data_IF_543493589691
#
_entry.id   IF_543493589691
#
_cell.length_a   1.000
_cell.length_b   1.000
_cell.length_c   1.000
_cell.angle_alpha   90.00
_cell.angle_beta   90.00
_cell.angle_gamma   90.00
#
_symmetry.space_group_name_H-M   'P 1'
#
loop_
_entity.id
_entity.type
_entity.pdbx_description
1 polymer ?
#
# COMPACT_ATOMS: atom_id res chain seq x y z
N UNK A 1 3.21 16.69 -4.28
CA UNK A 1 3.13 16.58 -2.77
C UNK A 1 2.85 14.55 -2.07
N UNK A 2 3.84 14.30 -1.59
CA UNK A 2 4.55 13.04 -1.57
C UNK A 2 3.88 12.02 -0.50
N UNK A 3 2.73 12.83 0.55
CA UNK A 3 1.83 12.11 1.59
C UNK A 3 1.12 13.31 1.95
N UNK A 4 0.00 12.96 2.37
CA UNK A 4 -0.94 14.61 3.36
C UNK A 4 -0.84 13.52 4.75
N UNK A 5 -0.43 14.20 5.32
CA UNK A 5 -0.70 14.09 6.93
C UNK A 5 -2.12 14.82 7.93
N UNK A 6 -3.11 13.83 8.36
CA UNK A 6 -3.41 14.58 9.07
C UNK A 6 -4.39 13.80 10.85
N UNK A 7 -4.66 15.16 11.14
CA UNK A 7 -4.95 14.71 12.59
C UNK A 7 -6.62 14.44 12.59
N UNK A 8 -7.03 13.61 14.07
CA UNK A 8 -8.38 13.17 14.13
C UNK A 8 -9.29 14.69 14.44
N UNK A 9 -8.63 15.45 14.97
CA UNK A 9 -9.30 16.73 15.05
C UNK A 9 -10.02 17.38 13.89
N UNK A 10 -9.45 17.01 12.67
CA UNK A 10 -9.38 17.48 11.54
C UNK A 10 -10.87 16.10 11.14
N UNK A 11 -12.14 17.15 11.38
CA UNK A 11 -13.29 15.92 10.33
C UNK A 11 -12.77 16.07 9.47
N UNK A 12 -12.43 14.33 8.46
CA UNK A 12 -12.35 14.30 7.97
C UNK A 12 -13.52 13.34 6.76
N UNK A 13 -13.38 13.32 5.67
CA UNK A 13 -14.03 12.37 4.48
C UNK A 13 -12.81 11.68 4.22
N UNK A 14 -12.38 10.58 4.50
CA UNK A 14 -11.38 9.94 3.83
C UNK A 14 -11.49 9.74 2.18
N UNK A 15 -12.79 9.33 2.28
CA UNK A 15 -12.90 9.20 0.36
C UNK A 15 -12.71 10.42 -0.48
N UNK A 16 -13.07 11.48 0.18
CA UNK A 16 -13.08 12.74 -0.56
C UNK A 16 -11.67 13.50 -0.96
N UNK A 17 -10.42 13.45 0.55
CA UNK A 17 -9.31 13.27 0.29
C UNK A 17 -8.73 12.52 -0.39
N UNK A 18 -9.11 11.33 -0.04
CA UNK A 18 -8.09 10.43 -1.64
C UNK A 18 -8.62 10.34 -2.63
N UNK A 19 -9.80 10.84 -2.86
CA UNK A 19 -10.46 11.14 -4.50
C UNK A 19 -8.94 12.36 -5.08
N UNK A 20 -8.74 13.03 -4.52
CA UNK A 20 -7.87 14.15 -4.99
C UNK A 20 -6.86 13.35 -5.11
N UNK A 21 -6.17 14.07 -6.20
CA UNK A 21 -5.16 12.89 -6.97
C UNK A 21 -5.01 11.36 -7.13
N UNK A 22 -6.08 10.41 -6.78
CA UNK A 22 -6.11 8.99 -6.79
C UNK A 22 -5.19 8.68 -8.38
N UNK A 23 -4.38 7.87 -8.16
CA UNK A 23 -3.62 7.77 -9.40
C UNK A 23 -4.12 6.33 -9.38
N UNK A 24 -4.69 5.90 -10.84
CA UNK A 24 -4.85 4.62 -11.81
C UNK A 24 -4.42 4.37 -12.94
N UNK A 25 -4.13 3.31 -13.26
CA UNK A 25 -3.59 2.65 -14.07
C UNK A 25 -4.25 3.23 -15.45
N UNK A 26 -3.52 3.38 -16.60
CA UNK A 26 -4.32 4.21 -18.11
C UNK A 26 -4.33 3.17 -18.69
N UNK A 27 -3.62 1.70 -18.63
CA UNK A 27 -3.50 0.79 -19.60
C UNK A 27 -3.97 -0.68 -18.63
N UNK A 28 -5.31 -0.47 -18.73
CA UNK A 28 -5.33 -1.38 -17.60
C UNK A 28 -6.13 -3.14 -18.81
N UNK A 29 -5.69 -2.67 -19.86
CA UNK A 29 -5.73 -3.60 -21.06
C UNK A 29 -4.11 -4.69 -20.83
N UNK A 30 -3.38 -4.10 -20.26
CA UNK A 30 -1.99 -5.03 -20.06
C UNK A 30 -2.70 -5.84 -18.42
N UNK A 31 -3.25 -5.39 -17.95
CA UNK A 31 -3.27 -6.85 -17.24
C UNK A 31 -3.41 -7.76 -17.36
N UNK A 32 -4.10 -8.19 -18.22
CA UNK A 32 -4.04 -9.70 -18.41
C UNK A 32 -2.74 -10.23 -18.88
N UNK A 33 -1.83 -9.71 -18.91
CA UNK A 33 -0.49 -10.51 -19.33
C UNK A 33 0.19 -10.28 -18.18
N UNK A 34 -0.20 -10.23 -17.03
CA UNK A 34 -0.05 -10.94 -15.79
C UNK A 34 -0.79 -10.96 -14.10
N UNK A 35 -2.11 -11.75 -15.31
CA UNK A 35 -2.74 -12.57 -14.60
C UNK A 35 -2.36 -13.88 -14.77
N UNK A 36 -2.35 -14.80 -13.91
CA UNK A 36 -2.41 -16.53 -13.92
C UNK A 36 -3.63 -16.79 -14.61
N UNK A 37 -3.88 -17.58 -16.01
CA UNK A 37 -5.00 -18.08 -16.73
C UNK A 37 -5.86 -18.79 -16.00
N UNK A 38 -5.19 -20.04 -15.41
CA UNK A 38 -6.52 -20.54 -14.18
C UNK A 38 -7.07 -19.40 -13.24
N UNK A 39 -6.35 -18.76 -12.62
CA UNK A 39 -6.80 -17.67 -11.71
C UNK A 39 -7.80 -16.94 -12.24
N UNK A 40 -7.79 -16.67 -14.05
CA UNK A 40 -8.98 -16.15 -14.40
C UNK A 40 -10.03 -16.91 -14.69
N UNK A 41 -9.92 -17.71 -14.85
CA UNK A 41 -10.40 -19.23 -15.15
C UNK A 41 -11.89 -19.09 -14.40
N UNK A 42 -11.04 -19.62 -13.11
CA UNK A 42 -11.96 -19.47 -11.65
C UNK A 42 -12.23 -18.24 -11.50
N UNK A 43 -11.95 -17.23 -11.57
CA UNK A 43 -12.76 -15.93 -11.05
C UNK A 43 -14.17 -15.73 -12.04
N UNK A 44 -13.93 -16.15 -13.12
CA UNK A 44 -14.65 -15.65 -14.37
C UNK A 44 -15.99 -16.43 -14.40
N UNK A 45 -15.86 -17.55 -13.38
CA UNK A 45 -16.82 -18.57 -13.29
C UNK A 45 -18.02 -18.19 -11.89
N UNK A 46 -17.54 -17.02 -11.43
CA UNK A 46 -17.98 -16.97 -10.09
C UNK A 46 -19.00 -15.97 -10.23
N UNK A 47 -20.10 -15.92 -9.22
CA UNK A 47 -20.91 -15.02 -9.34
C UNK A 47 -20.33 -13.73 -9.25
N UNK A 48 -20.99 -12.59 -10.38
CA UNK A 48 -20.05 -11.16 -10.06
C UNK A 48 -21.51 -10.47 -9.63
N UNK A 49 -22.50 -10.92 -9.02
CA UNK A 49 -23.31 -10.29 -7.98
C UNK A 49 -23.43 -9.56 -7.20
N UNK A 50 -21.86 -10.62 -6.56
CA UNK A 50 -21.75 -9.87 -5.16
C UNK A 50 -20.03 -9.36 -4.97
N UNK A 51 -20.17 -8.40 -5.10
CA UNK A 51 -18.21 -7.55 -4.53
C UNK A 51 -17.97 -8.29 -3.54
N UNK A 52 -18.63 -8.60 -2.22
CA UNK A 52 -18.11 -9.56 -1.22
C UNK A 52 -17.57 -10.88 -1.61
N UNK A 53 -18.54 -11.49 -2.38
CA UNK A 53 -18.11 -13.10 -3.23
C UNK A 53 -16.73 -12.95 -3.63
N UNK A 54 -16.83 -12.26 -4.89
CA UNK A 54 -15.63 -11.92 -5.56
C UNK A 54 -14.69 -11.56 -4.63
N UNK A 55 -14.82 -10.71 -3.91
CA UNK A 55 -13.07 -9.95 -2.89
C UNK A 55 -12.94 -11.78 -2.14
N UNK A 56 -13.37 -12.18 -1.60
CA UNK A 56 -13.24 -13.72 -0.95
C UNK A 56 -12.76 -14.51 -2.01
N UNK A 57 -13.12 -14.50 -3.23
CA UNK A 57 -12.56 -15.37 -4.13
C UNK A 57 -10.75 -14.93 -4.34
N UNK A 58 -11.17 -13.61 -4.83
CA UNK A 58 -9.50 -13.77 -4.90
C UNK A 58 -8.31 -13.94 -4.10
N UNK A 59 -9.03 -14.08 -2.76
CA UNK A 59 -8.00 -14.33 -1.36
C UNK A 59 -7.91 -15.81 -1.82
N UNK A 60 -8.43 -16.54 -2.19
CA UNK A 60 -8.40 -18.08 -2.63
C UNK A 60 -7.53 -17.85 -3.48
N UNK A 61 -7.76 -17.46 -4.12
CA UNK A 61 -6.78 -17.42 -5.58
C UNK A 61 -5.56 -16.92 -5.68
N UNK A 62 -5.18 -15.63 -4.36
CA UNK A 62 -3.52 -15.82 -4.41
C UNK A 62 -3.11 -16.89 -3.53
N UNK A 63 -3.82 -17.59 -2.69
CA UNK A 63 -3.17 -18.42 -1.91
C UNK A 63 -2.80 -18.18 -0.38
N UNK A 64 -2.08 -18.97 0.78
CA UNK A 64 -1.52 -18.49 1.32
C UNK A 64 -0.20 -18.61 2.20
N UNK A 65 -0.25 -18.00 2.83
CA UNK A 65 0.98 -17.21 3.04
C UNK A 65 2.41 -18.49 3.65
N UNK A 66 3.21 -18.36 3.49
CA UNK A 66 4.07 -19.24 4.09
C UNK A 66 5.11 -18.65 4.93
N UNK A 67 5.58 -17.24 5.14
CA UNK A 67 6.00 -16.22 5.80
C UNK A 67 7.65 -16.43 4.87
N UNK A 68 8.00 -16.80 4.13
CA UNK A 68 9.58 -17.66 4.08
C UNK A 68 10.06 -16.20 2.80
N UNK A 69 9.92 -15.68 2.63
CA UNK A 69 9.68 -14.80 1.27
C UNK A 69 9.22 -13.59 1.89
N UNK A 70 10.06 -12.41 1.97
CA UNK A 70 9.01 -10.76 1.64
C UNK A 70 9.88 -9.79 0.87
N UNK A 71 9.05 -8.76 0.11
CA UNK A 71 9.37 -7.69 -0.83
C UNK A 71 9.98 -8.39 -2.13
N UNK A 72 9.14 -8.66 -2.60
CA UNK A 72 9.45 -9.60 -4.33
C UNK A 72 9.76 -8.39 -5.28
N UNK A 73 10.62 -8.79 -6.16
CA UNK A 73 11.20 -7.71 -6.85
C UNK A 73 10.38 -6.82 -8.03
N UNK A 74 9.08 -7.87 -8.23
CA UNK A 74 8.54 -6.95 -10.05
C UNK A 74 6.96 -7.46 -9.31
N UNK A 75 6.12 -6.72 -10.40
CA UNK A 75 4.48 -6.73 -9.95
C UNK A 75 4.44 -8.31 -10.61
N UNK A 76 5.10 -8.61 -11.81
CA UNK A 76 4.81 -10.31 -12.22
C UNK A 76 5.27 -11.27 -11.15
N UNK A 77 6.29 -11.13 -10.60
CA UNK A 77 6.59 -12.15 -9.15
C UNK A 77 5.49 -12.13 -8.06
N UNK A 78 5.15 -10.28 -7.89
CA UNK A 78 3.88 -10.57 -6.50
C UNK A 78 2.50 -11.27 -7.26
N UNK A 79 2.30 -11.09 -8.43
CA UNK A 79 1.02 -11.76 -8.56
C UNK A 79 0.84 -13.35 -8.59
N UNK A 80 2.09 -13.91 -9.44
CA UNK A 80 2.71 -15.54 -9.51
C UNK A 80 3.14 -15.90 -8.11
N UNK A 81 3.96 -15.79 -7.26
CA UNK A 81 4.51 -16.13 -6.77
C UNK A 81 3.70 -15.96 -5.17
N UNK A 82 2.56 -15.01 -5.12
CA UNK A 82 1.96 -15.16 -3.66
C UNK A 82 1.01 -16.42 -3.68
N UNK A 83 0.14 -16.68 -5.15
CA UNK A 83 -0.11 -18.06 -5.19
C UNK A 83 0.63 -19.23 -4.63
N UNK A 84 1.84 -19.11 -4.35
CA UNK A 84 2.73 -20.37 -3.68
C UNK A 84 3.34 -20.33 -2.72
N UNK A 85 2.06 -19.26 -1.56
CA UNK A 85 2.62 -18.65 -0.58
C UNK A 85 3.50 -18.04 -0.19
N UNK A 86 4.58 -17.44 -1.36
CA UNK A 86 5.72 -16.27 -1.42
C UNK A 86 5.11 -14.97 -1.09
N UNK A 87 5.93 -14.01 0.07
CA UNK A 87 6.10 -12.72 -0.39
C UNK A 87 5.35 -12.17 1.07
N UNK A 88 5.14 -10.69 1.50
CA UNK A 88 5.09 -10.59 3.14
C UNK A 88 3.07 -9.74 2.76
N UNK A 89 2.89 -9.24 3.94
CA UNK A 89 1.44 -8.47 4.17
C UNK A 89 1.27 -7.69 2.64
N UNK A 90 2.35 -6.56 2.36
CA UNK A 90 2.27 -5.59 0.74
C UNK A 90 2.27 -6.59 -0.26
N UNK A 91 2.84 -7.62 -0.24
CA UNK A 91 2.73 -8.58 -1.85
C UNK A 91 1.57 -9.20 -2.06
N UNK A 92 0.91 -9.68 -0.62
CA UNK A 92 -0.73 -10.01 -0.94
C UNK A 92 -1.90 -9.32 -1.05
N UNK A 93 -1.47 -7.82 -0.54
CA UNK A 93 -1.99 -6.87 -0.40
C UNK A 93 -1.93 -6.16 -2.07
N UNK A 94 -1.01 -6.17 -2.75
CA UNK A 94 -0.70 -5.89 -4.31
C UNK A 94 -1.14 -6.87 -5.18
N UNK A 95 -0.87 -8.30 -4.86
CA UNK A 95 -1.98 -8.90 -5.61
C UNK A 95 -3.23 -9.12 -5.63
N UNK A 96 -3.46 -9.42 -4.63
CA UNK A 96 -5.34 -9.30 -4.31
C UNK A 96 -5.48 -7.57 -5.20
N UNK A 97 -5.16 -6.94 -4.93
CA UNK A 97 -5.72 -5.25 -5.51
C UNK A 97 -5.64 -5.45 -6.95
N UNK A 98 -4.83 -6.20 -7.74
CA UNK A 98 -4.31 -6.00 -9.12
C UNK A 98 -5.40 -7.09 -9.86
N UNK A 99 -5.70 -7.97 -8.68
CA UNK A 99 -6.85 -9.01 -8.92
C UNK A 99 -7.98 -7.97 -8.89
N UNK A 100 -8.35 -7.27 -7.86
CA UNK A 100 -9.37 -6.29 -7.90
C UNK A 100 -9.69 -5.87 -8.76
N UNK A 101 -8.50 -4.90 -9.16
CA UNK A 101 -8.51 -3.98 -10.53
C UNK A 101 -9.29 -4.52 -11.76
N UNK A 102 -8.45 -5.64 -12.15
CA UNK A 102 -8.60 -6.44 -12.78
C UNK A 102 -10.22 -6.40 -13.37
N UNK A 103 -10.85 -6.93 -12.18
CA UNK A 103 -12.28 -7.60 -12.49
C UNK A 103 -12.93 -6.20 -12.19
N UNK A 104 -12.51 -5.00 -11.64
CA UNK A 104 -13.35 -3.69 -11.28
C UNK A 104 -13.77 -3.70 -10.21
N UNK A 105 -13.41 -3.91 -9.04
CA UNK A 105 -13.49 -3.57 -7.98
C UNK A 105 -13.40 -2.38 -7.76
N UNK A 106 -13.48 -1.55 -6.47
CA UNK A 106 -13.38 -0.26 -6.25
C UNK A 106 -12.36 -0.55 -4.89
N UNK A 107 -11.17 -0.54 -4.73
CA UNK A 107 -10.22 -0.82 -3.91
C UNK A 107 -8.92 -0.40 -3.84
N UNK A 108 -8.75 -0.18 -2.61
CA UNK A 108 -7.64 0.25 -2.24
C UNK A 108 -6.41 0.00 -1.36
N UNK A 109 -5.21 0.27 -1.23
CA UNK A 109 -4.39 -0.42 -0.23
C UNK A 109 -4.36 0.28 0.94
N UNK A 110 -4.19 -0.31 2.12
CA UNK A 110 -4.40 0.67 3.25
C UNK A 110 -3.61 -0.23 4.40
N UNK A 111 -3.04 0.48 5.63
CA UNK A 111 -1.60 -0.04 5.92
C UNK A 111 -2.05 0.49 7.50
N UNK A 112 -1.25 -0.65 8.56
CA UNK A 112 -1.23 0.14 10.01
C UNK A 112 0.49 0.18 9.62
N UNK A 113 1.27 0.37 10.52
CA UNK A 113 2.56 0.92 10.76
C UNK A 113 3.57 -0.17 10.13
N UNK A 114 2.99 -1.56 11.36
CA UNK A 114 3.54 -2.55 10.48
C UNK A 114 2.90 -4.01 9.89
N UNK A 115 1.63 -3.73 9.16
CA UNK A 115 0.75 -4.65 8.29
C UNK A 115 0.25 -3.41 7.61
N UNK A 116 0.04 -4.57 6.18
CA UNK A 116 -0.27 -3.40 4.95
C UNK A 116 -1.55 -4.98 4.22
N UNK A 117 -2.74 -3.99 4.32
CA UNK A 117 -3.90 -5.02 3.50
C UNK A 117 -4.62 -4.40 2.97
N UNK A 118 -6.17 -4.54 2.90
CA UNK A 118 -7.01 -4.09 1.90
C UNK A 118 -8.00 -3.41 2.35
N UNK A 119 -8.81 -2.37 1.40
CA UNK A 119 -10.32 -2.14 1.72
C UNK A 119 -10.86 -2.29 -0.15
N UNK A 120 -11.99 -2.80 -0.05
CA UNK A 120 -12.73 -2.34 -1.24
C UNK A 120 -14.18 -2.03 -0.61
N UNK A 121 -14.46 -1.41 -1.57
CA UNK A 121 -15.98 -0.64 -1.91
C UNK A 121 -17.07 -1.75 -2.12
N UNK A 122 -17.95 -2.42 -1.19
CA UNK A 122 -18.84 -3.18 -1.30
C UNK A 122 -20.08 -2.22 -2.07
N UNK A 123 -20.73 -2.77 -3.06
CA UNK A 123 -21.86 -1.98 -3.82
C UNK A 123 -22.92 -2.55 -3.20
N UNK A 124 -23.20 -3.77 -2.32
CA UNK A 124 -24.44 -4.21 -1.79
C UNK A 124 -24.44 -2.90 -0.81
N UNK A 125 -23.45 -2.96 0.02
CA UNK A 125 -24.06 -2.59 1.32
C UNK A 125 -23.40 -1.42 1.36
N UNK A 126 -23.29 -0.70 0.01
CA UNK A 126 -22.93 0.81 0.07
C UNK A 126 -21.70 1.29 1.29
N UNK A 127 -20.61 0.61 1.51
CA UNK A 127 -19.88 0.95 2.54
C UNK A 127 -18.10 0.29 1.87
N UNK A 128 -16.92 0.35 2.90
CA UNK A 128 -16.19 -0.15 2.70
C UNK A 128 -16.00 -1.27 3.38
N UNK A 129 -14.78 -2.53 3.18
CA UNK A 129 -14.62 -3.01 3.93
C UNK A 129 -13.32 -3.26 3.81
N UNK A 130 -12.68 -3.73 4.66
CA UNK A 130 -11.80 -4.05 5.12
C UNK A 130 -11.26 -6.01 4.94
N UNK A 131 -9.94 -5.93 4.41
CA UNK A 131 -9.75 -7.67 4.36
C UNK A 131 -8.50 -7.71 4.25
N UNK A 132 -7.93 -8.39 4.88
CA UNK A 132 -6.41 -8.96 5.08
C UNK A 132 -6.46 -10.76 4.15
N UNK A 133 -5.55 -10.13 2.75
CA UNK A 133 -5.55 -11.23 2.63
C UNK A 133 -4.59 -12.30 2.63
N UNK A 134 -3.38 -11.97 3.46
CA UNK A 134 -2.29 -12.36 4.09
C UNK A 134 -2.67 -13.23 5.11
N UNK A 135 -3.60 -12.45 6.54
CA UNK A 135 -3.92 -13.55 7.17
C UNK A 135 -5.72 -14.31 7.11
N UNK A 136 -5.74 -13.98 6.01
CA UNK A 136 -7.25 -14.59 5.61
C UNK A 136 -8.22 -14.07 6.82
N UNK A 137 -8.54 -12.60 7.06
CA UNK A 137 -9.41 -12.23 8.22
C UNK A 137 -9.74 -10.65 7.54
N UNK A 138 -11.25 -10.65 8.31
CA UNK A 138 -11.93 -9.45 8.31
C UNK A 138 -12.01 -8.92 9.66
N UNK A 139 -11.82 -7.48 9.69
CA UNK A 139 -12.85 -6.64 10.93
C UNK A 139 -13.63 -7.10 10.57
N UNK A 140 -14.87 -7.34 11.74
CA UNK A 140 -16.29 -7.39 11.67
C UNK A 140 -16.79 -6.81 13.29
N UNK A 141 -17.95 -6.09 12.86
CA UNK A 141 -18.93 -5.38 14.18
C UNK A 141 -19.08 -6.66 15.15
N UNK A 142 -19.97 -7.02 16.09
CA UNK A 142 -20.87 -7.47 17.35
C UNK A 142 -22.25 -8.04 16.22
N UNK A 143 -22.54 -7.66 15.09
CA UNK A 143 -23.15 -8.32 14.31
C UNK A 143 -22.96 -9.30 12.98
N UNK A 144 -21.27 -9.19 13.22
CA UNK A 144 -20.47 -10.10 12.35
C UNK A 144 -20.50 -9.34 11.03
N UNK A 145 -20.79 -7.85 10.58
CA UNK A 145 -20.69 -6.82 9.44
C UNK A 145 -19.36 -6.82 9.46
N UNK A 146 -18.81 -7.09 8.00
CA UNK A 146 -17.42 -6.34 7.81
C UNK A 146 -17.66 -4.83 8.04
N UNK A 147 -16.52 -4.46 8.46
CA UNK A 147 -16.00 -2.87 9.25
C UNK A 147 -15.43 -2.27 7.98
N UNK A 148 -15.20 -1.18 7.92
CA UNK A 148 -13.68 -0.46 7.42
C UNK A 148 -13.04 0.03 8.19
N UNK A 149 -11.44 0.29 8.65
CA UNK A 149 -10.46 0.52 8.89
C UNK A 149 -11.07 1.50 9.62
N UNK A 150 -11.51 3.05 9.04
CA UNK A 150 -11.48 3.78 10.06
C UNK A 150 -13.16 4.04 10.52
N UNK A 151 -13.78 2.64 10.71
CA UNK A 151 -15.07 1.97 11.40
C UNK A 151 -14.20 1.44 12.55
N UNK A 152 -13.43 0.95 12.08
CA UNK A 152 -12.52 -0.30 13.06
C UNK A 152 -12.20 1.00 14.09
N UNK A 153 -11.62 1.99 13.66
CA UNK A 153 -10.80 2.91 14.69
C UNK A 153 -11.99 3.62 15.51
N UNK A 154 -13.10 4.12 15.22
CA UNK A 154 -13.95 5.07 15.34
C UNK A 154 -14.74 4.29 16.59
N UNK A 155 -14.88 2.54 16.46
CA UNK A 155 -15.19 1.67 17.72
C UNK A 155 -14.06 1.27 18.38
N UNK A 156 -14.80 1.30 19.79
CA UNK A 156 -13.47 1.58 21.40
C UNK A 156 -13.52 -0.03 20.57
N UNK A 157 -11.84 -0.61 20.58
CA UNK A 157 -11.91 -2.06 20.24
C UNK A 157 -11.54 -2.86 20.97
N UNK A 158 -12.68 -3.18 21.79
CA UNK A 158 -13.35 -4.08 22.38
C UNK A 158 -14.67 -4.15 22.97
N UNK A 159 -15.18 -3.53 22.63
CA UNK A 159 -16.41 -3.25 23.29
C UNK A 159 -18.00 -3.48 21.91
N UNK A 160 -16.89 -3.96 20.55
CA UNK A 160 -17.60 -4.09 19.67
C UNK A 160 -17.20 -4.49 18.02
N UNK A 161 -15.96 -4.68 17.94
CA UNK A 161 -14.71 -5.35 16.85
C UNK A 161 -14.46 -6.50 17.26
N UNK A 162 -14.36 -7.54 16.49
CA UNK A 162 -13.86 -8.97 16.37
C UNK A 162 -12.85 -9.03 14.81
N UNK A 163 -12.39 -10.00 15.10
CA UNK A 163 -11.37 -10.70 14.20
C UNK A 163 -12.20 -11.77 13.64
N UNK A 164 -12.75 -11.80 11.83
CA UNK A 164 -13.18 -12.79 12.07
C UNK A 164 -11.90 -13.42 10.44
N UNK A 165 -11.67 -14.92 10.97
CA UNK A 165 -10.90 -15.68 10.27
C UNK A 165 -11.77 -16.16 9.07
N UNK A 166 -11.14 -15.82 8.15
CA UNK A 166 -11.87 -16.76 6.69
C UNK A 166 -11.17 -18.05 6.45
N UNK A 167 -12.21 -19.13 5.50
CA UNK A 167 -11.74 -20.51 5.37
C UNK A 167 -9.98 -20.66 5.05
N UNK A 168 -9.70 -21.58 5.35
CA UNK A 168 -8.43 -21.27 4.76
C UNK A 168 -6.98 -20.93 5.22
N UNK A 169 -7.49 -19.76 6.97
CA UNK A 169 -6.70 -19.40 7.45
C UNK A 169 -5.48 -20.26 7.96
N UNK A 170 -4.32 -19.96 8.33
CA UNK A 170 -3.75 -20.92 8.73
C UNK A 170 -3.85 -21.14 10.62
N UNK A 171 -3.91 -22.48 10.51
CA UNK A 171 -4.59 -23.16 11.92
C UNK A 171 -3.64 -22.48 13.43
N UNK A 172 -2.73 -21.93 13.34
CA UNK A 172 -1.86 -21.58 14.06
C UNK A 172 -1.80 -19.77 14.09
N UNK A 173 -2.51 -19.10 13.20
CA UNK A 173 -2.76 -17.67 13.64
C UNK A 173 -3.47 -17.45 14.54
N UNK A 174 -3.22 -16.61 15.63
CA UNK A 174 -3.99 -16.07 16.78
C UNK A 174 -4.27 -14.71 16.28
N UNK A 175 -4.99 -14.34 16.11
CA UNK A 175 -5.50 -12.81 15.81
C UNK A 175 -5.30 -11.79 17.05
N UNK A 176 -5.84 -12.24 18.11
CA UNK A 176 -5.78 -12.00 19.57
C UNK A 176 -4.13 -11.68 19.66
N UNK A 177 -2.93 -12.67 19.69
CA UNK A 177 -1.93 -12.00 19.74
C UNK A 177 -0.93 -11.61 18.98
N UNK A 178 -1.72 -11.14 17.54
CA UNK A 178 -1.06 -11.18 16.56
C UNK A 178 -0.85 -9.37 16.35
N UNK A 179 0.57 -8.81 16.60
CA UNK A 179 0.94 -7.34 16.98
C UNK A 179 -0.07 -6.44 16.10
N UNK A 180 0.31 -7.14 14.63
CA UNK A 180 -0.19 -5.85 13.71
C UNK A 180 -1.80 -5.58 13.77
N UNK A 181 -2.85 -6.18 14.63
CA UNK A 181 -3.88 -5.81 14.68
C UNK A 181 -4.31 -5.05 16.13
N UNK A 182 -3.04 -4.87 17.03
CA UNK A 182 -3.11 -4.67 18.24
C UNK A 182 -3.53 -2.59 18.10
N UNK A 183 -4.45 -2.03 19.27
CA UNK A 183 -5.17 -0.75 19.30
C UNK A 183 -3.76 0.16 18.65
N UNK A 184 -2.58 -0.13 19.37
CA UNK A 184 -1.64 1.05 19.15
C UNK A 184 -1.38 0.91 17.80
N UNK A 185 -1.24 -0.45 17.22
CA UNK A 185 -1.19 0.41 15.14
C UNK A 185 -2.49 0.75 15.04
N UNK A 186 -3.51 0.82 15.16
CA UNK A 186 -4.86 1.16 14.48
C UNK A 186 -4.58 3.05 15.28
N UNK A 187 -3.77 3.50 15.91
CA UNK A 187 -3.33 4.73 16.49
C UNK A 187 -2.77 5.64 14.94
N UNK A 188 -2.47 5.03 14.13
CA UNK A 188 -2.20 5.48 12.69
C UNK A 188 -2.70 4.30 11.92
N UNK A 189 -2.98 5.15 10.63
CA UNK A 189 -3.60 4.65 9.43
C UNK A 189 -2.83 5.05 8.47
N UNK A 190 -2.63 4.44 7.02
CA UNK A 190 -2.41 5.16 6.48
C UNK A 190 -3.33 4.67 4.73
N UNK A 191 -3.65 5.61 3.97
CA UNK A 191 -4.67 4.80 2.94
C UNK A 191 -3.57 5.05 1.53
N UNK A 192 -3.19 4.30 0.50
CA UNK A 192 -2.96 4.73 -0.20
C UNK A 192 -2.97 5.16 -1.57
N UNK A 193 -2.76 6.38 -1.75
CA UNK A 193 -3.73 7.36 -3.05
C UNK A 193 -3.84 7.00 -4.57
N UNK A 194 -3.81 5.78 -4.54
CA UNK A 194 -3.33 4.98 -5.97
C UNK A 194 -3.07 3.91 -5.86
N UNK A 195 -3.68 3.11 -7.34
CA UNK A 195 -3.55 1.48 -7.94
C UNK A 195 -2.86 1.54 -9.25
N UNK A 196 -1.65 2.67 -9.31
CA UNK A 196 -1.01 2.27 -10.74
C UNK A 196 0.03 1.57 -10.92
N UNK A 197 -0.29 0.06 -10.51
CA UNK A 197 0.67 -0.77 -10.17
C UNK A 197 1.70 -0.90 -11.85
N UNK A 198 1.27 -0.91 -12.73
CA UNK A 198 1.74 -1.08 -14.44
C UNK A 198 2.26 0.46 -14.20
N UNK A 199 1.62 1.32 -14.10
CA UNK A 199 2.92 2.52 -14.35
C UNK A 199 4.45 2.43 -13.51
N UNK A 200 4.17 2.17 -12.21
CA UNK A 200 5.42 1.88 -11.25
C UNK A 200 6.07 1.09 -11.74
N UNK A 201 5.69 -0.56 -12.04
CA UNK A 201 6.26 -1.62 -12.90
C UNK A 201 7.00 -0.87 -14.12
N UNK A 202 6.27 -0.06 -15.22
CA UNK A 202 7.28 0.17 -16.34
C UNK A 202 8.19 1.26 -16.05
N UNK A 203 8.02 1.91 -14.86
CA UNK A 203 9.50 3.06 -14.40
C UNK A 203 10.10 1.75 -13.83
N UNK A 204 9.75 1.16 -12.91
CA UNK A 204 11.09 0.27 -12.14
C UNK A 204 11.83 -0.42 -12.58
N UNK A 205 11.26 -1.27 -14.12
CA UNK A 205 11.82 -2.03 -15.10
C UNK A 205 12.91 -0.94 -15.38
N UNK A 206 12.75 0.00 -15.84
CA UNK A 206 13.54 1.14 -16.89
C UNK A 206 14.81 1.36 -15.81
N UNK A 207 14.45 1.66 -14.44
CA UNK A 207 15.48 2.66 -13.62
C UNK A 207 16.29 0.98 -13.19
N UNK A 208 15.58 -0.23 -13.20
CA UNK A 208 16.64 -1.11 -13.66
C UNK A 208 17.80 -1.63 -14.47
N UNK A 209 16.66 -1.18 -15.73
CA UNK A 209 18.16 -1.46 -16.93
C UNK A 209 19.09 -0.37 -16.90
N UNK A 210 19.20 0.33 -15.72
CA UNK A 210 20.10 1.19 -15.58
C UNK A 210 21.19 1.00 -14.98
N UNK A 211 21.02 0.07 -13.97
CA UNK A 211 21.66 -0.81 -13.26
C UNK A 211 21.45 -0.17 -11.37
N UNK A 212 20.08 0.38 -11.47
CA UNK A 212 19.60 1.44 -9.71
C UNK A 212 19.17 0.47 -8.90
N UNK A 213 20.41 0.55 -7.97
CA UNK A 213 19.94 -0.50 -6.93
C UNK A 213 18.28 -0.07 -6.06
N UNK A 214 17.75 -1.25 -5.97
CA UNK A 214 15.76 -1.45 -5.41
C UNK A 214 15.59 0.15 -4.51
N UNK A 215 16.40 0.72 -3.58
CA UNK A 215 16.11 1.47 -2.45
C UNK A 215 16.23 2.99 -3.56
N UNK A 216 16.89 2.96 -4.45
CA UNK A 216 17.52 4.14 -5.25
C UNK A 216 15.85 4.04 -5.95
N UNK A 217 15.73 2.91 -7.00
CA UNK A 217 14.64 3.17 -7.93
C UNK A 217 13.13 3.56 -7.03
N UNK A 218 12.84 2.87 -5.66
CA UNK A 218 12.10 3.31 -4.81
C UNK A 218 11.78 4.88 -4.24
N UNK A 219 12.96 5.33 -4.28
CA UNK A 219 13.25 6.55 -4.22
C UNK A 219 12.97 7.56 -5.03
N UNK A 220 13.52 7.22 -6.34
CA UNK A 220 13.29 7.83 -7.78
C UNK A 220 11.50 8.01 -8.66
N UNK A 221 10.94 6.76 -7.88
CA UNK A 221 9.85 6.54 -8.19
C UNK A 221 8.77 7.31 -7.30
N UNK A 222 9.06 7.17 -6.34
CA UNK A 222 8.37 8.14 -4.87
C UNK A 222 8.51 9.70 -5.18
N UNK A 223 10.04 9.77 -5.56
CA UNK A 223 9.86 11.71 -5.78
C UNK A 223 9.61 12.30 -7.05
N UNK A 224 9.45 11.25 -8.07
CA UNK A 224 8.66 11.82 -9.34
C UNK A 224 7.37 11.63 -9.29
N UNK A 225 7.13 11.13 -8.31
CA UNK A 225 5.39 11.19 -8.17
C UNK A 225 4.91 10.34 -8.76
N UNK A 226 5.49 9.28 -9.61
CA UNK A 226 4.90 8.26 -10.40
C UNK A 226 4.29 6.80 -9.40
N UNK A 227 5.13 6.80 -8.32
CA UNK A 227 4.47 5.87 -6.64
C UNK A 227 3.40 6.51 -6.35
N UNK A 228 2.55 6.20 -6.26
CA UNK A 228 0.79 7.43 -4.97
C UNK A 228 1.94 7.33 -4.03
N UNK A 229 1.38 8.72 -3.53
CA UNK A 229 1.20 9.09 -1.85
C UNK A 229 0.26 8.32 -1.00
N UNK A 230 0.56 8.21 0.13
CA UNK A 230 -0.63 8.61 0.90
C UNK A 230 -0.85 9.47 1.91
N UNK A 231 -2.45 8.95 2.20
CA UNK A 231 -3.16 9.90 2.95
C UNK A 231 -3.02 8.84 4.46
N UNK A 232 -2.37 9.81 5.93
CA UNK A 232 -1.80 9.51 7.18
C UNK A 232 -3.06 9.99 7.91
N UNK A 233 -3.89 9.28 8.61
CA UNK A 233 -4.98 9.62 9.64
C UNK A 233 -3.60 8.87 11.12
N UNK A 234 -3.55 10.22 11.58
CA UNK A 234 -2.80 9.94 13.32
C UNK A 234 -3.63 10.35 14.67
N UNK A 235 -2.81 10.59 15.32
CA UNK A 235 -3.39 11.25 16.50
C UNK A 235 -2.91 12.48 16.88
N UNK A 236 -3.37 13.46 17.58
CA UNK A 236 -2.91 15.15 17.56
C UNK A 236 -1.07 15.23 17.84
N UNK A 237 -0.99 14.19 18.96
CA UNK A 237 0.52 14.23 19.35
C UNK A 237 1.61 13.78 18.33
N UNK A 238 1.14 12.55 17.39
CA UNK A 238 1.89 12.13 16.43
C UNK A 238 1.72 12.78 15.20
N UNK A 239 0.80 13.74 14.80
CA UNK A 239 0.36 14.78 14.00
C UNK A 239 1.54 15.53 14.00
N UNK A 240 1.62 16.01 14.87
CA UNK A 240 2.75 17.52 15.09
C UNK A 240 4.30 16.51 15.32
N UNK A 241 4.48 15.40 15.88
CA UNK A 241 6.09 15.06 15.71
C UNK A 241 5.88 14.47 13.81
N UNK A 242 5.58 13.83 13.26
CA UNK A 242 5.72 13.62 12.41
C UNK A 242 5.87 15.01 11.18
N UNK A 243 5.14 15.88 11.06
CA UNK A 243 5.14 17.30 10.60
C UNK A 243 6.75 17.71 10.97
N UNK A 244 7.05 17.70 12.26
CA UNK A 244 8.37 18.57 12.55
C UNK A 244 9.50 17.31 12.16
N UNK A 245 9.35 15.82 12.29
CA UNK A 245 10.01 15.33 11.21
C UNK A 245 10.21 15.15 9.83
N UNK A 246 9.67 15.65 9.15
CA UNK A 246 9.47 16.02 7.85
C UNK A 246 9.68 17.53 7.69
N UNK A 247 9.91 18.21 8.40
CA UNK A 247 10.75 19.36 8.41
C UNK A 247 11.85 19.23 8.52
N UNK A 248 12.29 18.92 9.34
CA UNK A 248 13.72 18.12 9.93
C UNK A 248 14.36 17.33 8.73
N UNK A 249 14.03 16.83 8.31
CA UNK A 249 14.02 15.72 6.78
C UNK A 249 14.45 16.88 5.59
N UNK A 250 13.54 17.79 5.43
CA UNK A 250 13.41 18.69 4.37
C UNK A 250 14.46 19.94 4.52
N UNK A 251 15.18 20.19 5.64
CA UNK A 251 15.83 21.29 6.17
C UNK A 251 17.52 20.43 5.73
N UNK A 252 17.42 18.86 6.69
CA UNK A 252 18.56 18.37 6.28
C UNK A 252 19.08 18.38 4.47
N UNK A 253 17.70 17.70 4.13
CA UNK A 253 17.63 17.47 2.42
C UNK A 253 18.68 19.19 1.60
N UNK A 254 18.34 19.94 2.46
CA UNK A 254 18.32 21.22 1.76
C UNK A 254 19.78 21.57 1.77
N UNK A 255 20.29 21.42 3.56
CA UNK A 255 21.55 21.72 3.72
C UNK A 255 22.78 20.62 3.20
N UNK A 256 21.91 19.44 3.03
CA UNK A 256 23.14 18.71 2.08
C UNK A 256 23.27 19.12 0.80
N UNK A 257 22.04 19.26 0.13
CA UNK A 257 21.97 20.09 -0.97
C UNK A 257 22.77 21.16 -1.68
N UNK A 258 22.54 22.01 -0.79
CA UNK A 258 23.90 23.40 -0.58
C UNK A 258 25.07 23.36 -0.01
N UNK A 259 25.04 22.37 0.58
CA UNK A 259 26.84 21.95 0.56
C UNK A 259 27.15 21.25 -0.43
N UNK A 260 26.81 20.31 -1.38
CA UNK A 260 26.89 20.08 -2.82
C UNK A 260 27.23 20.69 -3.81
N UNK A 261 26.32 21.67 -3.55
CA UNK A 261 26.20 22.90 -4.77
C UNK A 261 27.58 23.45 -4.17
N UNK A 262 28.16 24.24 -3.29
CA UNK A 262 29.52 24.67 -2.74
C UNK A 262 30.52 23.92 -2.91
N UNK A 263 30.72 22.79 -2.71
CA UNK A 263 31.33 21.70 -3.43
C UNK A 263 31.88 21.26 -5.12
N UNK A 264 30.80 21.62 -5.71
CA UNK A 264 30.98 21.58 -6.87
C UNK A 264 31.34 23.09 -7.42
N UNK A 265 31.22 24.48 -6.94
CA UNK A 265 31.59 25.33 -7.18
C UNK A 265 32.79 25.64 -6.98
N UNK A 266 33.46 25.47 -6.10
CA UNK A 266 34.78 24.89 -5.56
C UNK A 266 35.41 24.56 -6.57
N UNK A 267 35.05 23.03 -6.49
CA UNK A 267 36.09 22.05 -7.63
C UNK A 267 36.10 22.96 -9.10
N UNK A 268 34.67 23.56 -9.27
CA UNK A 268 35.03 24.11 -10.93
C UNK A 268 35.87 25.22 -10.87
N UNK A 269 35.86 26.18 -9.94
CA UNK A 269 36.79 26.98 -9.48
C UNK A 269 38.21 26.83 -9.27
N UNK A 270 39.13 26.28 -8.76
CA UNK A 270 40.00 25.45 -8.52
C UNK A 270 40.35 24.41 -9.83
N UNK A 271 39.81 24.08 -11.17
CA UNK A 271 40.14 23.27 -11.80
C UNK A 271 40.42 25.00 -13.15
N UNK A 272 39.34 25.52 -12.82
CA UNK A 272 39.89 26.92 -13.53
C UNK A 272 41.01 27.75 -13.41
N UNK A 273 41.47 27.33 -12.17
CA UNK A 273 42.52 28.59 -11.52
C UNK A 273 44.06 27.76 -12.19
N UNK A 274 43.71 26.45 -11.90
CA UNK A 274 45.02 25.29 -12.03
C UNK A 274 44.77 25.24 -13.88
N UNK A 275 44.42 25.40 -14.33
CA UNK A 275 44.58 25.72 -15.92
C UNK A 275 45.01 27.00 -16.13
N UNK A 276 45.16 27.77 -15.39
CA UNK A 276 45.77 29.17 -15.77
C UNK A 276 47.25 29.85 -15.16
N UNK A 277 48.18 28.37 -14.67
CA UNK A 277 49.95 28.33 -14.79
C UNK A 277 50.13 27.20 -15.56
N UNK A 278 50.78 27.94 -16.73
CA UNK A 278 51.28 27.03 -17.48
C UNK A 278 53.00 27.36 -17.19
#
# INVERSE_FOLDING_TARGET
>A
MFSEIVSDHQRINVNEWLARGFKRDKQTDLYAGYVHPNSLEMLEKLPKDSDRALALAIVDVIGHADGSVCGLETLGATVFDTRRGKGCCSDYSKSWLFYANYLGLTAREVSLFNHTTVEYWDRQSGRWQWLDPYNRAEMVDAQGQAMSLLSVRNADFGSGVSIKLLPLADAKFDPDQYAGYSRTQMGTMLWRRGTNFLEVEAWDRRLQAWGLPKKVRQLVTLVSGVQPGWLMLTTHADHFYYKLLRSLLWLVGVVWASLNVLLFVCMWQCQKNGMRNP
#
